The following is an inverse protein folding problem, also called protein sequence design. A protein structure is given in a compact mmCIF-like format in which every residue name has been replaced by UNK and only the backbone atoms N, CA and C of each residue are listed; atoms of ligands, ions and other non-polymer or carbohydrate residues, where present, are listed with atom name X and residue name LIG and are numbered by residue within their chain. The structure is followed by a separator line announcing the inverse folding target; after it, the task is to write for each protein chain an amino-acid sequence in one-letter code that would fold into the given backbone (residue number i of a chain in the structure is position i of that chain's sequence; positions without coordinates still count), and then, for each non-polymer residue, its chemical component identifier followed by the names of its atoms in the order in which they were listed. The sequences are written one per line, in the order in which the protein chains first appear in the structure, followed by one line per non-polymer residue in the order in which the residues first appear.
data_IF_287796367741
#
_entry.id   IF_287796367741
#
_cell.length_a   1.000
_cell.length_b   1.000
_cell.length_c   1.000
_cell.angle_alpha   90.00
_cell.angle_beta   90.00
_cell.angle_gamma   90.00
#
_symmetry.space_group_name_H-M   'P 1'
#
loop_
_entity.id
_entity.type
_entity.pdbx_description
1 polymer ?
#
# COMPACT_ATOMS: atom_id res chain seq x y z
N UNK A 1 84.02 -45.11 -13.71
CA UNK A 1 82.25 -45.66 -13.94
C UNK A 1 81.84 -44.35 -13.78
N UNK A 2 81.12 -44.29 -15.39
CA UNK A 2 79.77 -44.37 -15.78
C UNK A 2 79.01 -42.96 -15.45
N UNK A 3 78.64 -41.66 -16.22
CA UNK A 3 77.49 -41.44 -17.02
C UNK A 3 77.36 -39.83 -17.34
N UNK A 4 77.84 -39.68 -18.28
CA UNK A 4 77.05 -38.70 -19.08
C UNK A 4 75.42 -38.19 -18.35
N UNK A 5 75.41 -36.61 -18.31
CA UNK A 5 74.05 -36.15 -18.26
C UNK A 5 73.94 -34.89 -18.59
N UNK A 6 73.32 -35.16 -20.16
CA UNK A 6 72.90 -33.63 -21.01
C UNK A 6 71.88 -33.00 -19.99
N UNK A 7 71.73 -31.63 -20.19
CA UNK A 7 71.17 -30.97 -20.21
C UNK A 7 70.19 -30.63 -21.33
N UNK A 8 69.38 -30.91 -21.20
CA UNK A 8 67.68 -30.73 -22.42
C UNK A 8 67.32 -29.65 -22.23
N UNK A 9 67.01 -29.02 -22.96
CA UNK A 9 66.24 -27.33 -23.15
C UNK A 9 64.75 -28.09 -23.50
N UNK A 10 63.97 -27.76 -22.83
CA UNK A 10 62.76 -28.16 -22.71
C UNK A 10 62.26 -26.38 -23.13
N UNK A 11 61.46 -26.39 -24.75
CA UNK A 11 61.16 -25.54 -25.28
C UNK A 11 59.44 -25.62 -25.08
N UNK A 12 58.76 -24.93 -23.80
CA UNK A 12 57.51 -24.77 -23.67
C UNK A 12 56.73 -24.16 -24.42
N UNK A 13 56.36 -24.70 -25.56
CA UNK A 13 54.87 -24.21 -26.23
C UNK A 13 53.80 -23.99 -25.94
N UNK A 14 53.44 -22.79 -25.31
CA UNK A 14 52.54 -21.98 -24.84
C UNK A 14 50.90 -22.33 -26.09
N UNK A 15 50.79 -23.03 -26.42
CA UNK A 15 49.22 -23.65 -27.68
C UNK A 15 47.99 -22.32 -26.65
N UNK A 16 47.92 -20.98 -27.02
CA UNK A 16 47.16 -19.80 -26.28
C UNK A 16 45.40 -20.35 -27.17
N UNK A 17 44.99 -21.29 -26.47
CA UNK A 17 43.79 -21.84 -27.10
C UNK A 17 42.58 -20.34 -27.01
N UNK A 18 42.45 -19.49 -27.83
CA UNK A 18 42.03 -18.07 -27.63
C UNK A 18 40.32 -18.92 -27.40
N UNK A 19 39.29 -19.17 -26.37
CA UNK A 19 38.51 -19.11 -25.77
C UNK A 19 37.39 -18.02 -25.99
N UNK A 20 37.12 -17.94 -27.43
CA UNK A 20 36.11 -16.42 -27.91
C UNK A 20 34.71 -16.92 -27.48
N UNK A 21 34.51 -16.67 -26.12
CA UNK A 21 32.89 -17.11 -24.79
C UNK A 21 32.37 -15.73 -25.74
N UNK A 22 31.61 -15.93 -26.87
CA UNK A 22 30.54 -14.52 -27.32
C UNK A 22 29.70 -13.86 -25.87
N UNK A 23 30.10 -13.18 -25.78
CA UNK A 23 29.22 -12.51 -24.80
C UNK A 23 27.79 -12.63 -25.17
N UNK A 24 26.95 -12.26 -24.11
CA UNK A 24 25.49 -13.02 -24.50
C UNK A 24 25.35 -11.14 -25.37
N UNK A 25 24.45 -11.68 -26.11
CA UNK A 25 24.04 -10.14 -27.03
C UNK A 25 22.73 -9.61 -25.88
N UNK A 26 23.49 -8.45 -25.25
CA UNK A 26 22.23 -7.82 -24.59
C UNK A 26 21.09 -7.66 -25.65
N UNK A 27 20.31 -8.21 -24.69
CA UNK A 27 18.88 -8.56 -25.33
C UNK A 27 18.52 -6.55 -25.64
N UNK A 28 18.20 -6.57 -26.55
CA UNK A 28 17.36 -5.35 -27.09
C UNK A 28 16.30 -5.11 -26.11
N UNK A 29 16.35 -4.24 -25.51
CA UNK A 29 15.09 -3.60 -24.87
C UNK A 29 14.45 -2.71 -25.66
N UNK A 30 13.75 -3.08 -26.63
CA UNK A 30 12.37 -2.76 -27.58
C UNK A 30 11.38 -1.71 -26.45
N UNK A 31 11.52 -0.36 -26.33
CA UNK A 31 10.83 0.13 -25.32
C UNK A 31 9.32 -0.02 -24.90
N UNK A 32 9.25 -0.96 -24.16
CA UNK A 32 7.77 -1.25 -23.41
C UNK A 32 6.84 0.19 -24.17
N UNK A 33 5.82 -0.56 -24.68
CA UNK A 33 4.80 0.27 -25.39
C UNK A 33 4.03 0.74 -24.26
N UNK A 34 3.90 2.29 -24.18
CA UNK A 34 3.55 3.20 -23.36
C UNK A 34 2.07 2.87 -23.79
N UNK A 35 1.26 2.31 -22.55
CA UNK A 35 -0.03 2.40 -21.98
C UNK A 35 -0.82 3.86 -22.52
N UNK A 36 -2.02 4.13 -22.81
CA UNK A 36 -2.83 5.15 -23.01
C UNK A 36 -3.75 5.17 -22.03
N UNK A 37 -4.16 4.44 -21.30
CA UNK A 37 -5.02 4.39 -19.84
C UNK A 37 -6.42 3.48 -20.74
N UNK A 38 -6.67 3.56 -21.55
CA UNK A 38 -7.97 2.92 -22.23
C UNK A 38 -7.55 1.28 -21.89
N UNK A 39 -8.75 0.97 -21.40
CA UNK A 39 -8.75 -0.58 -21.26
C UNK A 39 -8.41 -1.76 -21.98
N UNK A 40 -8.28 -1.46 -23.45
CA UNK A 40 -8.17 -1.97 -24.97
C UNK A 40 -6.09 -1.92 -24.64
N UNK A 41 -5.69 -1.02 -24.31
CA UNK A 41 -4.42 -0.56 -23.73
C UNK A 41 -3.85 -1.59 -22.79
N UNK A 42 -4.58 -1.42 -21.52
CA UNK A 42 -4.35 -2.04 -20.32
C UNK A 42 -4.30 -3.40 -20.20
N UNK A 43 -5.65 -4.43 -21.35
CA UNK A 43 -5.26 -5.64 -21.09
C UNK A 43 -4.12 -6.18 -22.25
N UNK A 44 -3.61 -5.60 -22.74
CA UNK A 44 -2.28 -6.30 -23.41
C UNK A 44 -1.12 -5.92 -22.44
N UNK A 45 -1.14 -5.72 -21.64
CA UNK A 45 -0.33 -5.58 -19.95
C UNK A 45 0.34 -7.04 -19.67
N UNK A 46 1.58 -7.66 -20.07
CA UNK A 46 1.58 -8.97 -19.79
C UNK A 46 1.67 -9.15 -18.10
N UNK A 47 1.37 -10.16 -17.42
CA UNK A 47 2.14 -10.37 -16.12
C UNK A 47 3.59 -10.25 -15.94
N UNK A 48 4.04 -9.84 -15.47
CA UNK A 48 5.75 -9.70 -14.96
C UNK A 48 6.07 -11.34 -14.89
N UNK A 49 7.04 -11.19 -15.25
CA UNK A 49 7.36 -12.79 -15.44
C UNK A 49 8.01 -13.09 -13.81
N UNK A 50 8.48 -11.85 -13.05
CA UNK A 50 8.81 -12.38 -11.45
C UNK A 50 7.21 -12.56 -10.58
N UNK A 51 6.30 -12.60 -11.26
CA UNK A 51 5.30 -13.38 -10.83
C UNK A 51 4.78 -15.22 -10.87
N UNK A 52 5.19 -15.09 -12.26
CA UNK A 52 5.08 -16.35 -12.22
C UNK A 52 6.32 -17.22 -11.58
N UNK A 53 7.20 -16.95 -11.45
CA UNK A 53 8.12 -17.19 -9.81
C UNK A 53 7.96 -17.36 -8.96
N UNK A 54 7.06 -15.87 -8.37
CA UNK A 54 6.73 -15.71 -7.34
C UNK A 54 5.41 -16.30 -6.39
N UNK A 55 5.68 -17.71 -6.26
CA UNK A 55 4.65 -18.44 -5.69
C UNK A 55 3.92 -18.13 -4.21
N UNK A 56 4.92 -17.89 -3.64
CA UNK A 56 4.70 -17.39 -2.20
C UNK A 56 5.11 -16.13 -1.81
N UNK A 57 3.66 -15.19 -1.17
CA UNK A 57 4.30 -14.06 -0.44
C UNK A 57 3.41 -13.98 0.60
N UNK A 58 4.19 -12.45 1.83
CA UNK A 58 3.56 -12.54 2.51
C UNK A 58 2.88 -11.25 2.46
N UNK A 59 1.64 -11.18 3.11
CA UNK A 59 0.66 -10.16 3.75
C UNK A 59 0.25 -9.35 5.02
N UNK A 60 0.95 -8.76 5.08
CA UNK A 60 0.79 -7.86 6.78
C UNK A 60 -0.75 -6.67 6.78
N UNK A 61 -1.82 -6.85 7.79
CA UNK A 61 -2.01 -6.07 7.69
C UNK A 61 -1.73 -5.72 9.46
N UNK A 62 -1.21 -4.33 9.32
CA UNK A 62 -0.61 -3.83 10.06
C UNK A 62 -0.91 -2.18 10.45
N UNK A 63 -1.44 -1.94 11.83
CA UNK A 63 -1.73 -0.40 11.74
C UNK A 63 -2.71 -0.17 13.78
N UNK A 64 -3.50 1.18 13.53
CA UNK A 64 -3.45 1.27 14.93
C UNK A 64 -4.64 0.51 15.21
N UNK A 65 -5.81 -0.35 14.52
CA UNK A 65 -6.62 -1.12 14.64
C UNK A 65 -5.48 -2.39 15.41
N UNK A 66 -4.06 -2.37 15.35
CA UNK A 66 -3.51 -3.74 16.37
C UNK A 66 -3.43 -3.18 17.53
N UNK A 67 -3.35 -1.95 18.10
CA UNK A 67 -3.56 -2.21 19.44
C UNK A 67 -4.90 -2.41 19.69
N UNK A 68 -6.02 -2.38 19.67
CA UNK A 68 -6.86 -2.28 19.77
C UNK A 68 -6.84 -4.24 19.89
N UNK A 69 -6.20 -4.92 18.90
CA UNK A 69 -5.86 -5.95 19.14
C UNK A 69 -6.78 -7.16 19.56
N UNK A 70 -8.00 -6.52 19.18
CA UNK A 70 -9.38 -7.70 20.17
C UNK A 70 -9.96 -7.25 19.12
N UNK A 71 -11.28 -8.64 18.94
CA UNK A 71 -12.67 -8.25 18.31
C UNK A 71 -13.19 -9.70 19.18
N UNK A 72 -14.55 -8.71 19.32
CA UNK A 72 -15.83 -9.35 19.64
C UNK A 72 -15.70 -11.52 19.17
N UNK A 73 -16.24 -11.95 19.72
CA UNK A 73 -16.18 -13.81 19.26
C UNK A 73 -14.31 -14.09 18.95
N UNK A 74 -13.68 -13.36 19.20
CA UNK A 74 -12.02 -13.87 19.03
C UNK A 74 -11.70 -14.65 17.54
N UNK A 75 -12.87 -14.87 16.56
CA UNK A 75 -12.31 -15.20 14.86
C UNK A 75 -12.64 -14.35 14.15
N UNK A 76 -11.78 -14.06 13.14
CA UNK A 76 -12.36 -12.94 11.68
C UNK A 76 -11.32 -12.08 11.96
N UNK A 77 -12.01 -10.96 11.13
CA UNK A 77 -11.09 -9.48 11.03
C UNK A 77 -11.21 -8.40 12.01
N UNK A 78 -10.13 -8.62 13.06
CA UNK A 78 -10.09 -7.93 13.95
C UNK A 78 -9.22 -6.19 13.52
N UNK A 79 -8.52 -5.99 12.38
CA UNK A 79 -8.72 -4.69 11.59
C UNK A 79 -9.76 -3.95 11.18
N UNK A 80 -10.80 -4.88 11.17
CA UNK A 80 -12.25 -3.97 10.98
C UNK A 80 -12.90 -4.02 12.51
N UNK A 81 -12.31 -3.67 13.64
CA UNK A 81 -12.84 -3.32 14.65
C UNK A 81 -13.31 -1.98 15.20
N UNK A 82 -12.10 -1.14 14.55
CA UNK A 82 -12.20 0.44 14.53
C UNK A 82 -13.85 0.67 13.99
N UNK A 83 -14.56 0.25 13.52
CA UNK A 83 -15.43 0.55 12.87
C UNK A 83 -16.42 0.14 14.04
N UNK A 84 -16.55 -1.16 14.34
CA UNK A 84 -17.36 -2.06 15.71
C UNK A 84 -17.04 -1.56 16.92
N UNK A 85 -16.03 -0.40 17.11
CA UNK A 85 -16.92 0.46 18.46
C UNK A 85 -17.56 1.10 18.25
N UNK A 86 -18.06 1.89 17.09
CA UNK A 86 -19.08 2.42 16.91
C UNK A 86 -20.42 1.79 16.60
N UNK A 87 -20.18 0.80 15.56
CA UNK A 87 -21.60 -0.31 15.04
C UNK A 87 -21.86 -1.23 16.59
N UNK A 88 -21.00 -2.06 17.35
CA UNK A 88 -21.54 -2.67 18.54
C UNK A 88 -21.19 -2.11 19.73
N UNK A 89 -21.49 -0.71 19.91
CA UNK A 89 -21.23 -0.05 21.03
C UNK A 89 -21.82 -0.60 22.24
N UNK A 90 -22.79 -1.63 22.70
CA UNK A 90 -23.38 -2.17 23.65
C UNK A 90 -22.20 -3.13 24.27
N UNK A 91 -21.19 -3.86 23.12
CA UNK A 91 -19.79 -4.33 23.44
C UNK A 91 -18.87 -3.84 23.71
N UNK A 92 -18.83 -3.02 22.96
CA UNK A 92 -17.03 -2.49 22.76
C UNK A 92 -17.02 -0.60 23.63
N UNK A 93 -18.19 -0.55 24.24
CA UNK A 93 -17.77 1.05 24.98
C UNK A 93 -17.81 0.46 26.31
N UNK A 94 -18.28 -0.23 27.13
CA UNK A 94 -18.24 -1.46 28.10
C UNK A 94 -16.60 -1.96 28.45
N UNK A 95 -15.92 -2.31 27.11
CA UNK A 95 -14.62 -3.26 26.81
C UNK A 95 -13.71 -1.78 27.15
N UNK A 96 -14.26 -0.91 25.96
CA UNK A 96 -13.27 0.73 26.04
C UNK A 96 -12.94 1.39 27.38
N UNK A 97 -14.12 1.51 28.29
CA UNK A 97 -14.14 2.18 29.13
C UNK A 97 -13.24 1.28 30.54
N UNK A 98 -13.47 -0.14 30.36
CA UNK A 98 -12.77 -0.75 31.08
C UNK A 98 -11.20 -1.17 30.65
N UNK A 99 -10.60 -0.40 29.49
CA UNK A 99 -9.40 -0.58 29.42
C UNK A 99 -8.59 1.16 29.26
N UNK A 100 -9.52 1.55 28.76
CA UNK A 100 -8.66 3.39 28.47
C UNK A 100 -9.80 4.23 29.57
N UNK A 101 -10.92 3.93 30.03
CA UNK A 101 -10.87 4.43 31.33
C UNK A 101 -12.72 5.43 30.83
N UNK A 102 -12.44 5.54 29.37
CA UNK A 102 -13.67 6.26 28.35
C UNK A 102 -13.82 6.02 27.96
N UNK A 103 -14.89 6.33 26.58
CA UNK A 103 -15.49 5.88 25.77
C UNK A 103 -16.33 7.15 24.61
N UNK A 104 -16.62 6.58 23.45
CA UNK A 104 -17.14 7.85 22.55
C UNK A 104 -18.13 8.60 23.02
N UNK A 105 -18.68 10.12 23.13
CA UNK A 105 -17.91 10.87 21.52
C UNK A 105 -16.29 10.98 22.24
N UNK A 106 -16.09 11.09 23.74
CA UNK A 106 -15.34 11.93 24.30
C UNK A 106 -13.98 11.04 24.27
N UNK A 107 -13.73 9.71 23.97
CA UNK A 107 -12.91 9.19 23.63
C UNK A 107 -12.96 7.97 22.73
N UNK A 108 -12.29 8.01 21.47
CA UNK A 108 -13.05 7.21 20.03
C UNK A 108 -11.42 6.81 19.68
N UNK A 109 -11.50 6.12 18.45
CA UNK A 109 -10.33 5.73 17.43
C UNK A 109 -9.23 6.90 17.44
N UNK A 110 -9.72 7.71 17.13
CA UNK A 110 -8.57 9.03 16.64
C UNK A 110 -7.69 9.08 18.37
N UNK A 111 -8.20 8.55 19.46
CA UNK A 111 -7.50 8.93 21.00
C UNK A 111 -6.66 7.53 20.83
N UNK A 112 -7.13 6.31 20.41
CA UNK A 112 -6.19 5.11 20.16
C UNK A 112 -5.28 5.42 19.43
N UNK A 113 -5.17 5.92 18.38
CA UNK A 113 -3.86 6.30 17.42
C UNK A 113 -2.64 6.46 18.16
N UNK A 114 -2.72 7.41 18.64
CA UNK A 114 -0.91 7.83 19.55
C UNK A 114 -0.13 6.85 20.15
N UNK A 115 -1.19 5.51 20.54
CA UNK A 115 -0.97 4.26 21.17
C UNK A 115 -0.09 3.44 20.18
N UNK A 116 -0.34 3.52 18.70
CA UNK A 116 0.52 2.70 17.80
C UNK A 116 1.71 3.48 17.60
N UNK A 117 3.13 2.63 18.32
CA UNK A 117 4.34 3.48 18.81
C UNK A 117 5.56 2.66 18.32
N UNK A 118 4.83 1.11 17.54
CA UNK A 118 5.52 0.19 16.66
C UNK A 118 7.40 0.62 17.23
N UNK A 119 7.32 0.18 19.04
CA UNK A 119 8.58 0.67 19.67
C UNK A 119 9.58 -0.77 19.58
N UNK A 120 8.99 -1.85 19.19
CA UNK A 120 9.85 -2.76 18.87
C UNK A 120 10.16 -3.28 17.60
N UNK A 121 9.91 -2.46 16.73
CA UNK A 121 9.85 -3.25 15.32
C UNK A 121 10.90 -2.89 14.46
N UNK A 122 11.33 -4.38 13.62
CA UNK A 122 13.13 -3.97 13.30
C UNK A 122 12.47 -4.63 11.81
N UNK A 123 12.49 -3.80 10.73
CA UNK A 123 11.72 -3.98 9.43
C UNK A 123 12.92 -5.36 8.85
N UNK A 124 14.44 -5.04 9.24
CA UNK A 124 15.28 -5.87 8.59
C UNK A 124 15.13 -7.75 8.98
N UNK A 125 14.94 -7.63 10.50
CA UNK A 125 14.83 -9.01 10.88
C UNK A 125 13.14 -9.38 10.27
N UNK A 126 12.08 -8.66 10.25
CA UNK A 126 10.97 -9.12 9.42
C UNK A 126 11.15 -9.65 7.60
N UNK A 127 12.01 -8.76 7.60
CA UNK A 127 12.33 -9.09 5.71
C UNK A 127 13.59 -10.42 5.65
N UNK A 128 14.02 -10.85 6.55
CA UNK A 128 14.95 -11.54 7.09
C UNK A 128 14.19 -13.09 7.37
N UNK A 129 13.51 -13.23 7.84
CA UNK A 129 12.27 -14.10 8.26
C UNK A 129 11.40 -14.52 6.99
N UNK A 130 10.62 -13.45 6.24
CA UNK A 130 10.15 -13.45 5.09
C UNK A 130 11.31 -14.38 4.02
N UNK A 131 11.99 -13.90 3.63
CA UNK A 131 13.25 -14.55 2.86
C UNK A 131 13.19 -15.92 3.68
N UNK A 132 13.57 -16.76 4.48
CA UNK A 132 13.64 -17.87 5.36
C UNK A 132 12.48 -18.36 4.80
N UNK A 133 11.42 -18.16 5.20
CA UNK A 133 10.13 -18.75 4.40
C UNK A 133 10.00 -19.07 2.90
N UNK A 134 11.02 -18.44 2.30
CA UNK A 134 11.20 -18.30 0.70
C UNK A 134 9.88 -17.66 0.36
N UNK A 135 9.62 -16.21 0.91
CA UNK A 135 8.69 -15.18 0.07
C UNK A 135 9.29 -15.11 -1.03
N UNK A 136 8.51 -14.37 -1.90
CA UNK A 136 9.30 -13.98 -3.39
C UNK A 136 8.32 -12.46 -3.54
N UNK A 137 7.71 -11.99 -2.73
CA UNK A 137 6.44 -10.91 -2.16
C UNK A 137 6.24 -10.55 -1.22
N UNK A 138 6.37 -9.68 -0.62
CA UNK A 138 5.72 -8.98 0.70
C UNK A 138 4.68 -7.52 0.18
N UNK A 139 3.78 -7.67 0.93
CA UNK A 139 2.53 -6.93 0.88
C UNK A 139 2.60 -5.98 2.42
N UNK A 140 2.41 -4.71 2.47
CA UNK A 140 1.93 -4.42 3.75
C UNK A 140 0.78 -3.19 3.33
N UNK A 141 -0.28 -3.06 4.32
CA UNK A 141 -0.97 -2.01 4.80
C UNK A 141 -0.48 -0.72 4.54
N UNK A 142 -0.74 0.10 3.37
CA UNK A 142 0.11 1.68 3.25
C UNK A 142 -1.63 2.00 4.14
N UNK A 143 -2.63 1.75 3.42
CA UNK A 143 -3.96 2.27 4.00
C UNK A 143 -4.73 1.37 3.75
N UNK A 144 -5.60 1.25 5.61
CA UNK A 144 -6.84 0.03 5.73
C UNK A 144 -7.90 1.04 5.14
N UNK A 145 -9.08 0.06 5.60
CA UNK A 145 -10.07 1.08 5.76
C UNK A 145 -10.31 2.08 6.29
N UNK A 146 -9.44 2.23 7.49
CA UNK A 146 -10.09 3.33 8.80
C UNK A 146 -9.07 4.74 8.57
N UNK A 147 -8.85 5.02 7.25
CA UNK A 147 -8.53 6.64 7.15
C UNK A 147 -6.82 6.52 7.31
N UNK A 148 -5.79 5.97 7.62
CA UNK A 148 -4.93 5.69 8.55
C UNK A 148 -3.54 5.54 7.78
N UNK A 149 -2.67 6.36 7.16
CA UNK A 149 -1.54 6.03 6.27
C UNK A 149 -0.43 5.61 7.02
N UNK A 150 0.43 4.56 7.07
CA UNK A 150 1.51 3.81 7.33
C UNK A 150 2.74 4.49 6.73
N UNK A 151 2.78 5.36 6.07
CA UNK A 151 3.68 6.13 5.20
C UNK A 151 3.79 7.53 5.54
N UNK A 152 5.22 8.24 5.43
CA UNK A 152 4.63 9.87 5.20
C UNK A 152 4.10 10.20 4.46
N UNK A 153 2.92 10.64 4.70
CA UNK A 153 1.93 11.39 3.51
C UNK A 153 1.71 12.81 4.02
N UNK A 154 1.64 13.76 2.46
CA UNK A 154 1.87 14.86 2.94
C UNK A 154 0.07 15.26 2.58
N UNK A 155 -0.63 14.42 2.59
CA UNK A 155 -1.84 14.47 2.40
C UNK A 155 -3.06 14.79 3.51
N UNK A 156 -2.56 14.22 4.64
CA UNK A 156 -3.26 14.01 6.28
C UNK A 156 -2.20 13.69 7.26
N UNK A 157 -2.44 14.50 8.57
CA UNK A 157 -1.98 14.25 9.49
C UNK A 157 -2.05 13.02 9.90
N UNK A 158 -2.76 12.42 9.52
CA UNK A 158 -3.55 11.13 10.12
C UNK A 158 -2.32 9.90 9.66
N UNK A 159 -0.94 9.91 10.08
CA UNK A 159 -0.18 8.62 9.06
C UNK A 159 0.78 8.74 10.28
N UNK A 160 1.93 7.80 9.74
CA UNK A 160 2.69 7.32 11.06
C UNK A 160 4.29 7.75 11.28
N UNK A 161 4.43 9.18 10.34
CA UNK A 161 5.28 9.47 11.08
C UNK A 161 4.76 10.78 11.46
N UNK A 162 3.69 11.69 11.17
CA UNK A 162 2.90 12.55 11.63
C UNK A 162 2.44 12.25 13.34
N UNK A 163 2.21 11.12 13.25
CA UNK A 163 1.75 10.41 14.73
C UNK A 163 2.11 9.16 14.97
N UNK A 164 1.48 8.25 16.23
CA UNK A 164 2.39 7.12 16.76
C UNK A 164 4.05 7.10 16.42
N UNK A 165 3.86 6.28 15.59
CA UNK A 165 5.55 5.63 15.24
C UNK A 165 6.48 6.78 15.19
N UNK A 166 6.28 7.89 14.74
CA UNK A 166 7.19 8.99 14.07
C UNK A 166 8.28 8.15 12.93
N UNK A 167 7.59 7.47 11.98
CA UNK A 167 8.59 6.19 11.15
C UNK A 167 7.69 6.09 10.26
N UNK A 168 8.31 6.10 8.80
CA UNK A 168 7.74 5.75 7.58
C UNK A 168 8.01 4.34 7.68
N UNK A 169 6.92 3.57 7.91
CA UNK A 169 6.84 2.05 8.04
C UNK A 169 6.68 1.33 6.58
N UNK A 170 5.99 2.20 5.94
CA UNK A 170 5.68 1.54 3.85
C UNK A 170 7.07 1.62 3.64
N UNK A 171 7.72 3.19 3.68
CA UNK A 171 9.41 3.34 3.33
C UNK A 171 10.48 2.57 3.66
N UNK A 172 10.26 1.90 5.27
CA UNK A 172 11.67 1.46 5.86
C UNK A 172 11.33 -0.07 5.68
N UNK A 173 10.15 -0.76 5.44
CA UNK A 173 10.19 -1.74 5.26
C UNK A 173 10.41 -2.27 3.91
N UNK A 174 10.00 -1.38 3.14
CA UNK A 174 10.01 -1.92 1.70
C UNK A 174 11.73 -1.59 1.28
N UNK A 175 12.35 -0.80 2.18
CA UNK A 175 13.71 -1.21 1.12
C UNK A 175 14.80 -2.10 1.92
N UNK A 176 13.98 -2.37 3.42
CA UNK A 176 14.45 -3.82 4.27
C UNK A 176 13.96 -5.29 2.99
N UNK A 177 13.22 -5.23 2.62
CA UNK A 177 12.67 -6.40 1.77
C UNK A 177 13.29 -6.17 0.59
N UNK A 178 13.59 -5.32 -0.06
CA UNK A 178 14.21 -4.80 -1.53
C UNK A 178 16.04 -5.56 -1.10
N UNK A 179 16.10 -5.03 -0.39
CA UNK A 179 17.43 -5.77 0.19
C UNK A 179 17.69 -6.88 0.00
N UNK A 180 16.98 -7.85 1.01
CA UNK A 180 17.03 -9.14 0.57
C UNK A 180 16.20 -9.85 -1.19
N UNK A 181 16.24 -9.08 -1.97
CA UNK A 181 15.74 -9.72 -3.26
C UNK A 181 14.08 -9.90 -3.51
N UNK A 182 13.63 -9.54 -2.27
CA UNK A 182 12.42 -9.84 -3.09
C UNK A 182 11.24 -8.51 -3.51
N UNK A 183 10.45 -8.72 -3.64
CA UNK A 183 9.27 -7.85 -4.35
C UNK A 183 8.65 -7.19 -3.20
N UNK A 184 7.87 -5.68 -3.57
CA UNK A 184 7.29 -4.98 -2.58
C UNK A 184 6.46 -4.53 -3.12
N UNK A 185 5.05 -4.73 -2.32
CA UNK A 185 3.77 -3.30 -2.81
C UNK A 185 3.59 -2.57 -1.19
N UNK A 186 3.05 -1.71 -1.03
CA UNK A 186 2.27 -1.32 -0.49
C UNK A 186 0.71 -1.52 -0.88
N UNK A 187 -0.25 -2.36 -0.18
CA UNK A 187 -1.82 -2.41 -0.23
C UNK A 187 -2.69 -0.87 0.08
N UNK A 188 -3.35 -0.85 -0.26
CA UNK A 188 -4.73 0.17 -0.16
C UNK A 188 -5.86 -0.27 -0.51
N UNK A 189 -6.18 0.38 0.32
CA UNK A 189 -7.98 -0.73 0.74
C UNK A 189 -8.59 1.07 1.26
N UNK A 190 -8.81 2.06 0.67
CA UNK A 190 -9.28 3.08 1.07
C UNK A 190 -10.56 3.21 0.38
N UNK A 191 -11.10 2.51 -0.68
CA UNK A 191 -12.27 2.51 -1.88
C UNK A 191 -13.54 1.89 -0.76
N UNK A 192 -13.31 1.34 0.37
CA UNK A 192 -14.06 1.13 1.43
C UNK A 192 -14.20 1.96 2.86
N UNK A 193 -13.31 3.06 2.41
CA UNK A 193 -13.18 4.35 3.62
C UNK A 193 -14.55 5.04 3.81
N UNK A 194 -15.45 5.48 3.15
CA UNK A 194 -16.34 6.48 2.95
C UNK A 194 -17.87 5.51 3.83
N UNK A 195 -17.58 4.50 3.58
CA UNK A 195 -18.93 3.80 4.62
C UNK A 195 -18.36 2.75 5.98
N UNK A 196 -16.76 3.20 6.23
CA UNK A 196 -16.60 2.56 6.93
C UNK A 196 -17.09 3.06 8.93
N UNK A 197 -16.81 4.16 9.12
CA UNK A 197 -17.47 5.05 10.10
C UNK A 197 -18.83 5.77 9.86
N UNK A 198 -19.49 4.93 8.79
CA UNK A 198 -20.52 5.35 8.75
C UNK A 198 -22.04 4.81 8.83
N UNK A 199 -23.52 4.73 9.07
CA UNK A 199 -24.72 3.90 9.75
C UNK A 199 -24.51 3.06 8.66
N UNK A 200 -24.65 3.53 7.28
CA UNK A 200 -24.94 2.67 5.77
C UNK A 200 -23.42 2.06 5.17
N UNK A 201 -23.31 0.99 4.90
CA UNK A 201 -22.32 0.53 3.80
C UNK A 201 -22.80 0.48 2.46
N UNK A 202 -21.64 0.06 1.42
CA UNK A 202 -22.07 -0.07 0.18
C UNK A 202 -22.98 1.10 -0.53
N UNK A 203 -23.11 2.25 -0.09
CA UNK A 203 -23.78 3.13 -0.27
C UNK A 203 -23.22 4.66 -1.03
N UNK A 204 -23.74 5.63 -1.66
CA UNK A 204 -22.72 6.64 -2.51
C UNK A 204 -22.67 7.23 -1.27
N UNK A 205 -23.64 7.72 -0.63
CA UNK A 205 -23.91 9.08 0.25
C UNK A 205 -24.27 7.76 1.71
N UNK A 206 -23.57 8.15 2.52
CA UNK A 206 -23.77 7.62 3.68
C UNK A 206 -23.60 8.52 4.81
N UNK A 207 -24.44 8.75 5.77
CA UNK A 207 -24.18 9.84 7.50
C UNK A 207 -23.29 9.17 8.66
N UNK A 208 -22.15 9.99 8.98
CA UNK A 208 -21.62 9.12 10.41
C UNK A 208 -22.25 8.78 11.08
N UNK A 209 -21.84 8.12 12.09
CA UNK A 209 -22.64 7.63 13.32
C UNK A 209 -22.25 8.36 14.34
N UNK A 210 -23.39 9.14 14.94
CA UNK A 210 -23.66 10.34 16.05
C UNK A 210 -22.63 10.27 16.77
N UNK A 211 -21.93 9.65 17.31
CA UNK A 211 -21.21 9.55 18.21
C UNK A 211 -19.11 10.29 17.41
N UNK A 212 -19.31 8.93 15.94
CA UNK A 212 -18.60 10.05 14.98
C UNK A 212 -18.42 11.75 14.66
N UNK A 213 -19.68 11.76 14.53
CA UNK A 213 -20.61 13.20 14.40
C UNK A 213 -19.91 14.48 15.02
N UNK A 214 -20.10 13.88 16.57
CA UNK A 214 -19.88 14.39 18.00
C UNK A 214 -18.38 14.43 17.87
N UNK A 215 -17.59 13.67 17.84
CA UNK A 215 -16.02 13.89 17.77
C UNK A 215 -15.64 14.45 16.85
N UNK A 216 -16.02 14.50 15.49
CA UNK A 216 -16.06 15.50 14.72
C UNK A 216 -15.87 16.81 15.22
N UNK A 217 -17.01 17.25 15.45
CA UNK A 217 -17.41 18.17 16.42
C UNK A 217 -16.17 18.64 17.08
N UNK A 218 -15.83 18.20 18.26
CA UNK A 218 -14.91 18.50 19.36
C UNK A 218 -13.61 18.37 18.65
N UNK A 219 -13.28 17.59 17.64
CA UNK A 219 -12.02 17.93 17.37
C UNK A 219 -11.80 17.72 15.83
N UNK A 220 -12.13 18.59 14.68
CA UNK A 220 -12.79 19.00 13.91
C UNK A 220 -11.71 18.11 12.56
N UNK A 221 -10.32 18.51 13.14
CA UNK A 221 -9.24 17.55 11.98
C UNK A 221 -9.14 16.27 12.45
N UNK A 222 -10.02 15.36 12.83
CA UNK A 222 -10.56 14.03 12.93
C UNK A 222 -11.61 13.93 11.52
N UNK A 223 -11.69 14.96 11.34
CA UNK A 223 -12.84 14.70 10.03
C UNK A 223 -11.69 14.01 8.90
N UNK A 224 -10.69 14.17 8.75
CA UNK A 224 -10.16 13.32 7.84
C UNK A 224 -9.76 12.58 8.03
N UNK A 225 -9.55 12.17 9.24
CA UNK A 225 -9.66 10.60 9.71
C UNK A 225 -10.87 9.68 9.92
N UNK A 226 -12.21 10.14 9.83
CA UNK A 226 -13.26 9.61 9.87
C UNK A 226 -13.99 9.84 8.43
N UNK A 227 -13.48 10.72 7.65
CA UNK A 227 -14.20 10.62 6.91
C UNK A 227 -13.33 11.02 5.07
N UNK A 228 -14.19 11.25 4.05
CA UNK A 228 -15.61 11.50 4.38
C UNK A 228 -16.46 10.73 3.70
N UNK A 229 -17.68 10.86 3.59
CA UNK A 229 -18.74 9.55 4.30
C UNK A 229 -19.62 9.89 2.23
N UNK A 230 -19.15 9.80 1.05
CA UNK A 230 -19.59 10.41 0.29
C UNK A 230 -18.66 10.17 -0.82
N UNK A 231 -19.15 9.56 -1.86
CA UNK A 231 -18.28 9.05 -2.71
C UNK A 231 -18.52 10.03 -4.61
N UNK A 232 -17.95 11.71 -3.97
CA UNK A 232 -18.31 12.45 -5.03
C UNK A 232 -16.58 12.35 -5.51
N UNK A 233 -16.44 13.37 -6.09
CA UNK A 233 -15.28 14.09 -7.01
C UNK A 233 -14.02 13.93 -6.02
N UNK A 234 -14.12 14.94 -5.26
CA UNK A 234 -13.40 15.17 -4.30
C UNK A 234 -12.66 13.42 -3.31
N UNK A 235 -13.29 13.02 -3.23
CA UNK A 235 -13.18 11.55 -2.72
C UNK A 235 -12.20 10.93 -3.67
N UNK A 236 -12.60 10.86 -5.03
CA UNK A 236 -11.90 10.30 -5.98
C UNK A 236 -10.51 11.21 -6.24
N UNK A 237 -10.90 12.37 -6.60
CA UNK A 237 -9.13 13.07 -6.51
C UNK A 237 -8.25 12.67 -5.36
N UNK A 238 -8.81 12.41 -3.93
CA UNK A 238 -7.82 12.46 -3.06
C UNK A 238 -7.62 10.76 -2.97
N UNK A 239 -8.37 9.95 -3.19
CA UNK A 239 -8.19 8.14 -3.61
C UNK A 239 -6.68 8.48 -4.75
N UNK A 240 -6.67 9.03 -5.89
CA UNK A 240 -6.16 9.17 -7.16
C UNK A 240 -4.50 9.52 -6.55
N UNK A 241 -4.74 10.30 -5.63
CA UNK A 241 -3.53 11.30 -4.98
C UNK A 241 -2.85 11.14 -4.02
N UNK A 242 -3.84 10.23 -3.00
CA UNK A 242 -2.58 9.31 -2.70
C UNK A 242 -2.23 8.15 -3.09
N UNK A 243 -2.64 7.12 -4.16
CA UNK A 243 -1.96 6.68 -5.12
C UNK A 243 -1.18 6.96 -5.78
N UNK A 244 -0.94 8.15 -5.92
CA UNK A 244 0.42 8.77 -7.05
C UNK A 244 1.44 8.79 -6.02
N UNK A 245 1.04 9.12 -4.48
CA UNK A 245 1.91 9.81 -3.54
C UNK A 245 3.18 8.47 -3.02
N UNK A 246 1.92 7.33 -2.86
CA UNK A 246 2.62 6.02 -2.98
C UNK A 246 3.56 5.75 -3.80
N UNK A 247 2.74 5.34 -5.34
CA UNK A 247 3.75 5.42 -6.83
C UNK A 247 5.31 5.95 -6.46
N UNK A 248 5.32 7.33 -6.18
CA UNK A 248 6.34 8.09 -6.57
C UNK A 248 7.13 8.04 -5.54
N UNK A 249 6.90 7.97 -4.04
CA UNK A 249 7.72 7.95 -3.07
C UNK A 249 8.27 6.30 -2.56
N UNK A 250 7.39 5.22 -3.20
CA UNK A 250 8.06 3.88 -2.81
C UNK A 250 8.43 2.60 -3.97
N UNK A 251 7.61 3.49 -5.43
CA UNK A 251 8.41 2.68 -6.66
C UNK A 251 8.13 1.34 -6.49
N UNK A 252 6.54 0.81 -5.74
CA UNK A 252 6.07 -0.41 -5.56
C UNK A 252 6.45 -1.51 -6.60
N UNK A 253 6.84 -2.89 -7.45
CA UNK A 253 6.90 -3.78 -7.94
C UNK A 253 5.36 -4.07 -8.40
N UNK A 254 4.20 -3.90 -7.59
CA UNK A 254 2.57 -4.25 -8.05
C UNK A 254 1.96 -3.48 -7.48
N UNK A 255 0.84 -3.58 -7.89
CA UNK A 255 -0.25 -2.56 -6.93
C UNK A 255 -1.06 -3.56 -6.26
N UNK A 256 -1.49 -3.67 -4.80
CA UNK A 256 -2.65 -4.60 -4.41
C UNK A 256 -3.76 -3.79 -3.83
N UNK A 257 -5.30 -3.64 -4.17
CA UNK A 257 -6.35 -2.87 -4.15
C UNK A 257 -7.07 -4.39 -3.53
N UNK A 258 -8.02 -3.73 -2.55
CA UNK A 258 -8.38 -4.79 -1.84
C UNK A 258 -9.62 -5.08 -2.22
N UNK A 259 -10.98 -4.35 -2.84
CA UNK A 259 -12.11 -5.09 -2.96
C UNK A 259 -12.19 -3.97 -4.37
N UNK A 260 -13.31 -4.48 -5.08
CA UNK A 260 -13.83 -3.45 -6.37
C UNK A 260 -13.85 -2.02 -5.55
N UNK A 261 -13.57 -1.01 -6.77
CA UNK A 261 -13.94 0.15 -6.52
C UNK A 261 -15.59 -0.44 -6.84
N UNK A 262 -15.95 0.52 -6.17
CA UNK A 262 -17.99 0.89 -5.77
C UNK A 262 -18.02 1.11 -7.58
N UNK A 263 -17.35 2.01 -8.07
CA UNK A 263 -17.26 2.87 -9.37
C UNK A 263 -17.23 1.22 -10.60
N UNK A 264 -18.65 0.93 -11.26
CA UNK A 264 -18.84 -0.31 -11.79
C UNK A 264 -19.04 0.65 -13.74
N UNK A 265 -18.53 -0.47 -14.47
CA UNK A 265 -18.59 0.63 -15.83
C UNK A 265 -19.61 1.14 -16.56
N UNK A 266 -20.75 0.82 -15.53
CA UNK A 266 -22.13 0.86 -16.19
C UNK A 266 -22.76 2.26 -15.17
N UNK A 267 -22.40 2.69 -14.18
CA UNK A 267 -22.44 3.33 -13.73
C UNK A 267 -22.92 3.19 -12.49
N UNK A 268 -23.01 3.13 -10.95
CA UNK A 268 -23.82 2.72 -9.85
C UNK A 268 -25.11 2.88 -10.35
N UNK A 269 -26.11 2.09 -10.71
CA UNK A 269 -27.50 2.06 -9.71
C UNK A 269 -26.89 1.79 -8.60
N UNK A 270 -26.32 2.23 -7.74
CA UNK A 270 -26.05 2.14 -6.24
C UNK A 270 -27.17 2.81 -5.70
N UNK A 271 -28.09 2.59 -4.38
CA UNK A 271 -29.73 3.04 -4.09
C UNK A 271 -28.98 4.17 -3.67
N UNK A 272 -29.56 5.17 -4.11
CA UNK A 272 -29.24 6.67 -3.68
C UNK A 272 -30.67 7.03 -2.74
N UNK A 273 -30.42 6.97 -2.35
CA UNK A 273 -31.93 7.00 -1.15
C UNK A 273 -31.91 8.59 -0.49
N UNK A 274 -31.15 9.47 -0.46
CA UNK A 274 -31.21 10.60 -0.05
C UNK A 274 -31.49 11.92 -0.52
N UNK A 275 -31.32 11.64 -1.98
CA UNK A 275 -32.07 13.48 -2.52
C UNK A 275 -32.48 13.12 -3.93
N UNK A 276 -34.16 13.33 -4.28
CA UNK A 276 -35.21 13.39 -4.88
C UNK A 276 -34.48 13.52 -6.03
N UNK A 277 -33.73 12.98 -7.12
CA UNK A 277 -33.01 13.44 -8.45
C UNK A 277 -32.58 12.26 -8.53
N UNK A 278 -32.82 11.36 -10.05
CA UNK A 278 -31.41 10.77 -10.31
C UNK A 278 -30.50 11.49 -11.27
N UNK A 279 -29.90 11.78 -10.54
CA UNK A 279 -28.33 12.20 -11.10
C UNK A 279 -27.67 11.02 -11.15
N UNK A 280 -27.52 10.38 -12.46
CA UNK A 280 -26.32 9.47 -13.22
C UNK A 280 -24.86 10.12 -12.99
N UNK A 281 -24.50 9.75 -11.93
CA UNK A 281 -22.77 10.24 -12.06
C UNK A 281 -21.69 9.35 -12.95
N UNK A 282 -21.90 10.02 -13.78
CA UNK A 282 -20.55 9.08 -15.08
C UNK A 282 -19.05 9.96 -14.31
N UNK A 283 -19.05 9.14 -13.49
CA UNK A 283 -17.45 9.47 -12.97
C UNK A 283 -16.53 8.67 -13.95
N UNK A 284 -15.57 9.16 -14.65
CA UNK A 284 -15.41 8.94 -15.74
C UNK A 284 -13.80 9.34 -14.74
N UNK A 285 -13.19 7.78 -14.78
CA UNK A 285 -11.73 7.57 -14.22
C UNK A 285 -11.05 8.05 -15.18
N UNK A 286 -10.10 9.65 -15.41
CA UNK A 286 -9.60 10.11 -16.45
C UNK A 286 -8.35 9.10 -16.49
N UNK A 287 -8.43 8.09 -16.64
CA UNK A 287 -7.23 7.18 -16.89
C UNK A 287 -5.81 7.92 -17.77
N UNK A 288 -5.93 8.99 -17.97
CA UNK A 288 -4.57 10.25 -17.49
C UNK A 288 -3.74 9.94 -16.54
N UNK A 289 -3.16 8.70 -16.49
CA UNK A 289 -1.75 8.80 -15.16
C UNK A 289 -0.96 9.51 -16.32
N UNK A 290 -0.95 10.88 -15.65
CA UNK A 290 0.20 11.67 -16.70
C UNK A 290 1.59 11.25 -16.55
N UNK A 291 2.33 11.14 -17.36
CA UNK A 291 3.61 10.67 -17.17
C UNK A 291 4.21 12.20 -16.87
N UNK A 292 4.72 12.72 -15.86
CA UNK A 292 5.12 13.95 -16.01
C UNK A 292 7.09 13.96 -16.95
N UNK A 293 7.09 14.34 -17.90
CA UNK A 293 8.25 14.20 -18.42
C UNK A 293 9.64 14.90 -18.10
N UNK A 294 10.76 13.69 -17.90
CA UNK A 294 11.94 13.68 -17.23
C UNK A 294 11.83 15.14 -17.53
N UNK A 295 12.72 16.12 -16.34
CA UNK A 295 13.56 16.95 -16.61
C UNK A 295 14.73 16.68 -17.60
N UNK A 296 14.52 17.48 -18.99
CA UNK A 296 15.69 17.33 -19.66
C UNK A 296 16.94 18.55 -18.88
N UNK A 297 18.22 18.07 -18.28
CA UNK A 297 19.53 18.93 -18.27
C UNK A 297 19.91 19.62 -19.50
N UNK A 298 19.75 21.17 -19.99
CA UNK A 298 20.33 21.34 -21.16
C UNK A 298 21.66 21.48 -20.54
N UNK A 299 22.63 20.77 -20.84
CA UNK A 299 24.46 21.11 -21.26
C UNK A 299 24.10 20.97 -22.52
N UNK A 300 24.11 22.46 -23.17
CA UNK A 300 25.05 22.82 -24.07
C UNK A 300 26.04 23.85 -23.85
N UNK A 301 27.66 24.12 -23.90
CA UNK A 301 28.34 25.03 -24.06
C UNK A 301 28.54 25.26 -25.61
N UNK A 302 28.02 26.37 -25.95
CA UNK A 302 29.21 27.21 -27.12
C UNK A 302 28.66 28.49 -26.65
#
# INVERSE_FOLDING_TARGET
MNRHVFHLLCSLSILTAAFNAGAPALADESPTPRYDGSWESLQKMPVPAWFDDGKIGIFIHWGPYSVIGYKKGGAGYAEHTPKRLYDESDHYYPYMKERWGATPPEFGYKDIIPEFQAENWEPDQWAELFAEVGAKYVVLTAEHHDGWANWDSDLTPWNAVDMGPKRDLVGDLGKAVRKRGMKYAPSYHRERHTGFFALEKYVVDSEPHSDIAEEIKRVPEAALLYGPFDHDKAFTDDYVARWKEIQDKYHPDFLWVDDIPIFTRDGNKACNRSRGGATNLRISLDTRIGFLPQYLHEQDTA
#
